data_IF_954702618064
#
_entry.id   IF_954702618064
#
_cell.length_a   1.000
_cell.length_b   1.000
_cell.length_c   1.000
_cell.angle_alpha   90.00
_cell.angle_beta   90.00
_cell.angle_gamma   90.00
#
_symmetry.space_group_name_H-M   'P 1'
#
loop_
_entity.id
_entity.type
_entity.pdbx_description
1 polymer ?
#
# COMPACT_ATOMS: atom_id res chain seq x y z
N UNK A 1 -17.93 -6.60 -2.76
CA UNK A 1 -16.69 -5.94 -2.57
C UNK A 1 -15.33 -6.27 -3.07
N UNK A 2 -15.11 -4.82 -4.12
CA UNK A 2 -13.79 -5.48 -4.89
C UNK A 2 -12.55 -5.82 -4.39
N UNK A 3 -12.48 -6.67 -2.90
CA UNK A 3 -11.31 -7.15 -2.20
C UNK A 3 -11.60 -8.57 -1.96
N UNK A 4 -12.94 -8.95 -1.92
CA UNK A 4 -12.97 -10.67 -1.92
C UNK A 4 -12.38 -11.59 -2.82
N UNK A 5 -12.09 -11.06 -4.27
CA UNK A 5 -11.13 -12.17 -4.73
C UNK A 5 -9.42 -12.02 -4.55
N UNK A 6 -9.47 -11.02 -3.46
CA UNK A 6 -7.78 -10.93 -2.78
C UNK A 6 -7.70 -11.92 -1.37
N UNK A 7 -9.38 -11.88 -1.05
CA UNK A 7 -9.09 -12.52 0.61
C UNK A 7 -8.20 -13.73 0.66
N UNK A 8 -7.69 -14.37 1.42
CA UNK A 8 -6.83 -15.29 2.05
C UNK A 8 -7.65 -15.47 3.68
N UNK A 9 -7.86 -17.01 3.50
CA UNK A 9 -8.78 -17.32 4.52
C UNK A 9 -7.88 -18.16 5.26
N UNK A 10 -7.98 -18.16 7.12
CA UNK A 10 -7.36 -19.93 7.38
C UNK A 10 -6.21 -18.67 8.37
N UNK A 11 -6.25 -19.34 9.40
CA UNK A 11 -4.90 -18.36 10.32
C UNK A 11 -4.09 -18.80 10.07
N UNK A 12 -3.39 -20.05 9.78
CA UNK A 12 -1.45 -20.72 8.52
C UNK A 12 -1.63 -19.85 7.61
N UNK A 13 -3.23 -19.50 6.55
CA UNK A 13 -2.41 -18.63 5.83
C UNK A 13 -2.23 -17.44 5.91
N UNK A 14 -2.89 -16.75 6.66
CA UNK A 14 -2.86 -15.32 7.38
C UNK A 14 -1.15 -15.26 8.22
N UNK A 15 -0.84 -16.90 8.68
CA UNK A 15 0.48 -16.39 9.22
C UNK A 15 1.65 -16.48 8.08
N UNK A 16 1.73 -17.21 7.43
CA UNK A 16 2.48 -16.74 5.84
C UNK A 16 2.42 -15.48 5.33
N UNK A 17 1.24 -15.02 5.07
CA UNK A 17 1.60 -13.59 4.99
C UNK A 17 2.30 -12.97 5.92
N UNK A 18 2.22 -12.53 7.52
CA UNK A 18 2.97 -12.26 8.27
C UNK A 18 4.80 -12.11 8.57
N UNK A 19 4.70 -13.66 7.84
CA UNK A 19 5.96 -14.30 7.68
C UNK A 19 6.86 -13.28 6.58
N UNK A 20 5.88 -13.46 5.37
CA UNK A 20 6.38 -12.50 4.28
C UNK A 20 6.92 -10.97 4.49
N UNK A 21 6.16 -10.31 5.18
CA UNK A 21 6.12 -8.93 5.43
C UNK A 21 7.44 -8.95 6.84
N UNK A 22 7.39 -9.82 7.58
CA UNK A 22 8.59 -10.22 8.65
C UNK A 22 9.75 -10.29 7.87
N UNK A 23 9.93 -11.07 6.78
CA UNK A 23 10.83 -11.61 6.16
C UNK A 23 11.66 -10.61 5.18
N UNK A 24 10.81 -9.51 4.69
CA UNK A 24 10.97 -8.46 4.01
C UNK A 24 11.39 -6.90 4.52
N UNK A 25 11.46 -7.57 5.68
CA UNK A 25 12.14 -6.18 6.77
C UNK A 25 11.41 -5.01 6.76
N UNK A 26 10.08 -4.86 5.73
CA UNK A 26 9.72 -3.47 5.49
C UNK A 26 9.11 -3.08 6.92
N UNK A 27 8.44 -1.84 6.61
CA UNK A 27 8.35 -0.92 7.51
C UNK A 27 6.63 -1.68 7.19
N UNK A 28 5.65 -1.75 8.03
CA UNK A 28 4.29 -2.14 8.22
C UNK A 28 3.76 -0.65 8.85
N UNK A 29 2.25 -0.30 8.57
CA UNK A 29 1.21 0.74 8.99
C UNK A 29 0.49 0.04 10.09
N UNK A 30 -0.17 0.33 10.89
CA UNK A 30 -0.90 0.68 11.74
C UNK A 30 -2.20 1.46 11.96
N UNK A 31 -3.38 1.66 11.23
CA UNK A 31 -4.33 2.42 11.24
C UNK A 31 -5.61 2.32 11.80
N UNK A 32 -5.80 3.01 12.76
CA UNK A 32 -7.29 3.03 13.57
C UNK A 32 -8.36 3.34 12.83
N UNK A 33 -9.61 2.03 13.21
CA UNK A 33 -10.71 2.84 12.16
C UNK A 33 -11.75 4.07 12.63
N UNK A 34 -11.41 4.08 13.56
CA UNK A 34 -12.09 5.37 14.19
C UNK A 34 -11.28 6.52 13.86
N UNK A 35 -10.43 6.74 13.56
CA UNK A 35 -9.67 7.47 13.71
C UNK A 35 -8.81 7.42 12.38
N UNK A 36 -8.49 8.67 11.32
CA UNK A 36 -7.55 8.07 10.16
C UNK A 36 -6.05 9.50 10.24
N UNK A 37 -6.23 10.10 11.14
CA UNK A 37 -4.71 10.64 11.83
C UNK A 37 -4.13 9.31 12.84
N UNK A 38 -4.90 8.64 13.26
CA UNK A 38 -4.35 7.99 14.60
C UNK A 38 -3.56 6.81 13.69
N UNK A 39 -2.30 6.04 13.45
CA UNK A 39 -1.74 5.67 12.87
C UNK A 39 -0.58 5.37 13.25
N UNK A 40 0.62 4.40 13.26
CA UNK A 40 1.58 3.88 13.80
C UNK A 40 2.24 3.11 12.60
N UNK A 41 3.94 3.59 12.13
CA UNK A 41 4.59 3.02 11.20
C UNK A 41 6.13 2.35 12.05
N UNK A 42 5.38 0.64 11.69
CA UNK A 42 6.01 -0.21 12.62
C UNK A 42 6.79 -0.89 12.33
N UNK A 43 7.06 -1.90 12.75
CA UNK A 43 7.86 -3.77 12.03
C UNK A 43 7.08 -5.06 12.84
N UNK A 44 7.29 -6.11 12.23
CA UNK A 44 6.86 -7.02 12.81
C UNK A 44 8.40 -7.63 13.21
N UNK A 45 8.24 -7.80 14.43
CA UNK A 45 9.46 -8.33 15.31
C UNK A 45 9.68 -9.55 15.46
N UNK A 46 7.75 -9.79 16.03
CA UNK A 46 8.08 -11.86 16.04
C UNK A 46 6.68 -12.47 15.90
N UNK A 47 6.59 -13.71 15.81
CA UNK A 47 5.48 -14.17 15.46
C UNK A 47 5.21 -15.85 16.23
N UNK A 48 4.35 -15.72 17.04
CA UNK A 48 3.86 -17.10 18.28
C UNK A 48 2.91 -17.57 17.94
N UNK A 49 2.45 -18.49 18.14
CA UNK A 49 1.89 -19.64 17.79
C UNK A 49 0.27 -18.96 17.33
N UNK A 50 -0.41 -18.13 17.95
CA UNK A 50 -1.41 -17.49 17.97
C UNK A 50 -1.23 -15.58 18.06
N UNK A 51 -0.28 -15.37 18.03
CA UNK A 51 -0.55 -13.66 17.92
C UNK A 51 1.00 -13.15 17.38
N UNK A 52 1.40 -11.86 16.67
CA UNK A 52 2.31 -11.50 16.43
C UNK A 52 2.44 -10.19 17.26
N UNK A 53 4.27 -9.83 16.98
CA UNK A 53 4.84 -8.66 17.89
C UNK A 53 5.06 -7.86 17.42
N UNK A 54 4.43 -6.33 17.38
CA UNK A 54 4.81 -4.97 16.49
C UNK A 54 6.12 -4.19 17.91
N UNK A 55 7.04 -3.95 16.73
CA UNK A 55 7.38 -2.72 17.28
C UNK A 55 7.37 -1.37 17.78
N UNK A 56 7.20 -0.58 18.90
CA UNK A 56 6.65 0.39 19.51
C UNK A 56 7.81 1.94 19.48
N UNK A 57 7.57 2.18 18.99
CA UNK A 57 8.47 3.74 18.70
C UNK A 57 8.01 4.83 19.24
N UNK A 58 6.53 4.85 19.09
CA UNK A 58 5.73 6.22 19.83
C UNK A 58 5.92 6.54 21.11
N UNK A 59 4.96 7.64 21.20
CA UNK A 59 5.52 8.27 22.40
C UNK A 59 3.89 7.38 23.59
N UNK A 60 3.63 8.00 24.89
CA UNK A 60 2.58 7.56 25.75
C UNK A 60 1.34 7.78 24.98
N UNK A 61 1.14 8.91 24.94
CA UNK A 61 0.00 9.76 24.21
C UNK A 61 -0.68 8.58 22.95
N UNK A 62 0.09 8.42 22.33
CA UNK A 62 0.27 7.09 21.15
C UNK A 62 -0.58 5.90 21.22
N UNK A 63 0.71 5.40 22.37
CA UNK A 63 0.35 4.46 22.81
C UNK A 63 -1.33 3.98 23.72
N UNK A 64 -1.77 5.02 24.57
CA UNK A 64 -2.89 5.03 25.08
C UNK A 64 -4.04 4.78 23.87
N UNK A 65 -3.89 6.05 23.22
CA UNK A 65 -5.30 5.96 21.81
C UNK A 65 -4.83 5.12 20.76
N UNK A 66 -3.89 4.29 20.90
CA UNK A 66 -4.08 2.63 20.18
C UNK A 66 -4.63 1.33 21.06
N UNK A 67 -4.02 1.64 22.52
CA UNK A 67 -4.35 0.79 22.75
C UNK A 67 -6.36 0.83 23.36
N UNK A 68 -6.86 1.66 23.64
CA UNK A 68 -8.24 2.55 23.67
C UNK A 68 -8.89 1.85 22.40
N UNK A 69 -8.40 2.04 21.04
CA UNK A 69 -8.61 1.71 19.38
C UNK A 69 -9.11 0.23 19.48
N UNK A 70 -10.67 0.38 18.68
CA UNK A 70 -11.22 -0.55 18.71
C UNK A 70 -11.11 -0.81 17.31
N UNK A 71 -11.06 -1.96 16.40
CA UNK A 71 -10.98 -2.27 14.77
C UNK A 71 -9.03 -1.26 14.16
N UNK A 72 -8.58 -2.28 14.01
CA UNK A 72 -7.29 -1.43 13.69
C UNK A 72 -6.81 -1.95 12.13
N UNK A 73 -6.60 -1.70 11.11
CA UNK A 73 -5.82 -2.17 10.08
C UNK A 73 -4.77 -1.99 10.06
N UNK A 74 -3.83 -3.04 9.95
CA UNK A 74 -2.39 -3.63 9.29
C UNK A 74 -1.60 -3.48 7.89
N UNK A 75 -1.52 -2.56 7.50
CA UNK A 75 -0.83 -2.55 6.37
C UNK A 75 0.68 -2.34 5.89
N UNK A 76 1.02 -3.90 5.09
CA UNK A 76 2.60 -3.57 4.62
C UNK A 76 2.39 -3.85 2.80
N UNK A 77 4.06 -3.76 2.59
CA UNK A 77 3.89 -3.90 0.98
C UNK A 77 5.08 -5.20 1.25
N UNK A 78 5.21 -5.70 0.02
CA UNK A 78 5.84 -7.32 -0.18
C UNK A 78 6.26 -7.21 -1.96
N UNK A 79 7.23 -7.30 -2.18
CA UNK A 79 7.38 -7.50 -4.05
C UNK A 79 6.43 -6.29 -4.33
N UNK A 80 5.99 -5.01 -4.34
CA UNK A 80 4.69 -4.52 -5.12
C UNK A 80 3.40 -5.01 -4.45
N UNK A 81 3.41 -6.14 -3.77
CA UNK A 81 2.39 -6.90 -3.23
C UNK A 81 0.89 -5.80 -1.91
N UNK A 82 -0.03 -5.62 -1.79
CA UNK A 82 -0.05 -4.78 -0.65
C UNK A 82 -1.21 -6.31 0.21
N UNK A 83 -0.36 -5.94 1.72
CA UNK A 83 -1.08 -7.31 2.47
C UNK A 83 -1.85 -6.30 3.43
N UNK A 84 -3.04 -6.72 3.59
CA UNK A 84 -3.65 -5.73 4.66
C UNK A 84 -4.68 -7.21 5.58
N UNK A 85 -4.26 -6.78 6.43
CA UNK A 85 -5.26 -7.69 8.02
C UNK A 85 -5.97 -7.01 9.03
N UNK A 86 -7.43 -7.09 8.95
CA UNK A 86 -7.77 -5.99 10.52
C UNK A 86 -7.64 -6.91 11.66
N UNK A 87 -7.29 -5.97 12.25
CA UNK A 87 -6.92 -6.43 13.97
C UNK A 87 -8.37 -5.85 14.97
N UNK A 88 -8.66 -6.72 15.38
CA UNK A 88 -9.66 -6.45 16.42
C UNK A 88 -9.35 -5.45 17.48
N UNK A 89 -7.81 -5.35 17.93
CA UNK A 89 -7.56 -4.90 19.26
C UNK A 89 -5.87 -5.00 19.28
N UNK A 90 -5.18 -4.11 20.15
CA UNK A 90 -3.60 -4.59 20.50
C UNK A 90 -3.61 -4.55 22.03
N UNK A 91 -2.63 -5.49 22.55
CA UNK A 91 -1.75 -5.00 24.02
C UNK A 91 -0.65 -4.74 24.04
N UNK A 92 -0.41 -4.10 24.95
CA UNK A 92 1.32 -3.46 25.21
C UNK A 92 1.62 -4.69 25.79
N UNK A 93 2.79 -5.25 25.43
CA UNK A 93 3.98 -6.33 25.98
C UNK A 93 5.08 -5.29 26.45
N UNK A 94 5.88 -5.13 28.04
CA UNK A 94 6.86 -4.45 28.43
C UNK A 94 7.73 -5.18 28.98
N UNK A 95 9.00 -4.70 28.20
CA UNK A 95 10.11 -5.61 29.12
C UNK A 95 11.44 -4.32 29.60
N UNK A 96 12.24 -4.71 30.03
CA UNK A 96 13.18 -3.82 30.75
C UNK A 96 14.00 -3.02 29.29
N UNK A 97 13.48 -3.07 28.13
CA UNK A 97 14.20 -2.94 27.48
C UNK A 97 13.64 -2.24 26.01
N UNK A 98 12.36 -3.09 26.29
CA UNK A 98 11.90 -3.16 24.93
C UNK A 98 9.88 -2.31 24.96
N UNK A 99 9.47 -1.89 24.44
CA UNK A 99 7.71 -1.63 23.86
C UNK A 99 6.76 -2.47 22.97
N UNK A 100 6.14 -3.46 23.05
CA UNK A 100 5.86 -3.99 21.73
C UNK A 100 4.12 -3.83 21.72
N UNK A 101 3.54 -3.83 21.03
CA UNK A 101 2.01 -4.21 20.44
C UNK A 101 1.91 -5.59 20.56
N UNK A 102 1.01 -6.43 21.03
CA UNK A 102 0.62 -7.43 21.05
C UNK A 102 -0.16 -7.27 20.07
N UNK A 103 -0.75 -8.71 18.49
CA UNK A 103 -1.90 -8.69 18.43
C UNK A 103 -1.96 -10.15 17.90
N UNK A 104 -3.60 -10.33 17.69
CA UNK A 104 -3.68 -11.52 17.70
C UNK A 104 -3.84 -11.62 15.87
N UNK A 105 -3.14 -13.60 15.55
CA UNK A 105 -3.82 -13.69 14.30
C UNK A 105 -5.25 -13.59 13.47
N UNK A 106 -5.36 -12.77 12.87
CA UNK A 106 -6.86 -13.05 12.60
C UNK A 106 -7.12 -14.35 11.36
N UNK A 107 -8.16 -14.31 11.63
CA UNK A 107 -8.51 -15.32 10.86
C UNK A 107 -8.94 -15.30 9.10
N UNK A 108 -8.75 -14.22 8.71
CA UNK A 108 -8.38 -13.51 7.41
C UNK A 108 -7.70 -12.20 6.86
N UNK A 109 -7.04 -12.47 6.05
CA UNK A 109 -6.87 -11.10 5.46
C UNK A 109 -6.82 -11.11 4.08
N UNK A 110 -5.99 -9.91 3.50
CA UNK A 110 -5.83 -9.59 1.63
C UNK A 110 -4.50 -9.55 1.22
N UNK A 111 -4.71 -10.71 0.19
CA UNK A 111 -3.27 -10.54 -0.62
C UNK A 111 -3.50 -9.34 -1.57
N UNK A 112 -3.17 -8.43 -1.63
CA UNK A 112 -3.80 -7.21 -2.73
C UNK A 112 -2.73 -7.12 -4.07
N UNK A 113 -3.23 -8.06 -4.78
CA UNK A 113 -2.02 -7.58 -5.87
C UNK A 113 -3.30 -7.00 -7.08
N UNK A 114 -3.46 -5.93 -7.67
CA UNK A 114 -4.31 -5.37 -8.73
C UNK A 114 -3.36 -4.75 -10.32
N UNK A 115 -2.20 -5.11 -10.08
CA UNK A 115 -1.51 -4.99 -11.62
C UNK A 115 -1.17 -6.21 -12.05
N UNK A 116 -1.58 -6.90 -13.22
CA UNK A 116 -1.25 -7.63 -13.50
C UNK A 116 0.01 -7.38 -14.41
N UNK A 117 0.65 -6.17 -14.68
CA UNK A 117 1.55 -5.88 -15.09
C UNK A 117 2.82 -5.40 -14.96
N UNK A 118 3.82 -5.61 -14.58
CA UNK A 118 5.20 -4.64 -13.47
C UNK A 118 5.02 -3.01 -14.76
N UNK A 119 5.49 -2.33 -14.01
CA UNK A 119 5.25 -0.90 -13.89
C UNK A 119 7.01 -0.14 -14.39
N UNK A 120 7.36 0.24 -15.11
CA UNK A 120 8.71 0.62 -15.31
C UNK A 120 8.88 2.18 -15.43
N UNK A 121 9.35 2.79 -14.36
CA UNK A 121 9.78 4.07 -14.36
C UNK A 121 11.14 4.64 -15.37
N UNK A 122 10.67 5.66 -16.22
CA UNK A 122 12.13 6.26 -16.76
C UNK A 122 13.23 6.42 -15.99
N UNK A 123 14.61 6.19 -16.16
CA UNK A 123 15.47 6.49 -15.78
C UNK A 123 15.66 8.34 -15.45
N UNK A 124 15.77 8.52 -14.25
CA UNK A 124 15.53 9.96 -13.74
C UNK A 124 16.19 10.80 -14.30
N UNK A 125 17.31 10.42 -15.33
CA UNK A 125 18.50 11.28 -16.06
C UNK A 125 17.47 11.26 -18.06
N UNK A 126 16.61 10.19 -18.08
CA UNK A 126 15.98 10.33 -18.98
C UNK A 126 14.54 11.06 -18.97
N UNK A 127 14.36 12.41 -19.18
CA UNK A 127 12.82 12.68 -19.32
C UNK A 127 12.51 12.43 -20.80
N UNK A 128 11.59 11.24 -20.28
CA UNK A 128 10.37 11.24 -21.72
C UNK A 128 8.95 11.64 -22.11
N UNK A 129 8.41 12.44 -22.36
CA UNK A 129 7.51 13.07 -22.91
C UNK A 129 6.18 12.26 -23.58
N UNK A 130 5.04 12.31 -22.89
CA UNK A 130 4.23 11.32 -23.49
C UNK A 130 3.21 12.49 -24.20
N UNK A 131 2.97 12.58 -25.77
CA UNK A 131 1.44 13.21 -26.33
C UNK A 131 0.79 12.52 -26.15
N UNK A 132 -0.75 12.86 -26.03
CA UNK A 132 -2.03 12.14 -25.97
C UNK A 132 -2.55 13.37 -25.96
N UNK A 133 -3.70 12.68 -27.59
CA UNK A 133 -4.58 13.18 -27.69
C UNK A 133 -6.03 12.33 -27.52
N UNK A 134 -7.01 12.83 -27.34
CA UNK A 134 -8.49 12.39 -26.19
C UNK A 134 -9.50 13.08 -27.83
N UNK A 135 -10.62 11.99 -28.05
CA UNK A 135 -11.50 12.64 -28.92
C UNK A 135 -12.23 13.82 -28.26
N UNK A 136 -11.78 15.38 -29.14
CA UNK A 136 -12.80 16.53 -28.19
C UNK A 136 -12.12 17.02 -27.54
N UNK A 137 -10.49 16.68 -26.96
CA UNK A 137 -9.33 17.62 -26.85
C UNK A 137 -8.61 17.97 -27.66
N UNK A 138 -7.50 18.97 -26.98
CA UNK A 138 -6.53 19.12 -27.95
C UNK A 138 -5.27 18.58 -27.74
N UNK A 139 -4.60 18.13 -27.97
CA UNK A 139 -2.94 17.57 -27.43
C UNK A 139 -2.63 18.12 -26.63
N UNK A 140 -2.56 16.80 -25.62
CA UNK A 140 -2.15 17.04 -24.44
C UNK A 140 -0.05 16.14 -23.73
N UNK A 141 0.53 17.51 -23.58
CA UNK A 141 1.68 16.79 -23.43
C UNK A 141 2.02 16.42 -22.01
N UNK A 142 2.81 15.93 -21.57
CA UNK A 142 3.34 15.37 -20.30
C UNK A 142 4.18 14.28 -19.76
N UNK A 143 4.89 14.64 -19.23
CA UNK A 143 6.36 13.54 -18.51
C UNK A 143 5.03 12.21 -18.19
N UNK A 144 6.54 11.15 -18.67
CA UNK A 144 5.96 9.89 -18.55
C UNK A 144 6.80 9.64 -17.08
N UNK A 145 5.55 9.05 -16.35
CA UNK A 145 5.42 8.74 -14.78
C UNK A 145 6.21 6.99 -14.49
N UNK A 146 5.06 6.27 -15.39
CA UNK A 146 5.61 4.77 -15.56
C UNK A 146 4.60 4.67 -16.74
N UNK A 147 5.34 3.19 -17.30
CA UNK A 147 4.67 2.39 -18.57
C UNK A 147 4.73 1.18 -18.24
N UNK A 148 3.76 0.39 -18.44
CA UNK A 148 3.89 -1.15 -18.29
C UNK A 148 2.63 -1.75 -19.43
N UNK A 149 3.07 -3.08 -19.40
CA UNK A 149 2.49 -4.23 -20.85
C UNK A 149 0.55 -3.90 -21.06
N UNK A 150 0.17 -2.83 -19.81
CA UNK A 150 -1.19 -2.53 -19.95
C UNK A 150 -1.97 -1.44 -20.21
N UNK A 151 -0.51 -0.35 -20.02
CA UNK A 151 -0.60 1.37 -20.23
C UNK A 151 0.24 2.50 -19.75
N UNK A 152 0.27 3.14 -19.72
CA UNK A 152 0.74 4.37 -19.58
C UNK A 152 0.35 5.18 -18.11
N UNK A 153 1.51 5.91 -17.10
CA UNK A 153 0.83 7.12 -16.22
C UNK A 153 1.90 7.83 -16.52
N UNK A 154 1.26 9.64 -16.80
CA UNK A 154 2.00 10.61 -16.71
C UNK A 154 1.09 11.74 -16.52
N UNK A 155 2.14 12.63 -15.91
CA UNK A 155 1.76 14.30 -15.37
C UNK A 155 0.72 14.99 -16.51
N UNK A 156 -0.41 15.11 -16.19
CA UNK A 156 -1.55 15.77 -17.17
C UNK A 156 -1.19 17.24 -17.06
N UNK A 157 -0.99 18.18 -18.19
CA UNK A 157 -0.75 19.39 -17.97
C UNK A 157 -1.59 20.57 -17.25
N UNK A 158 -1.24 21.60 -16.77
CA UNK A 158 -1.87 22.50 -16.45
C UNK A 158 -2.78 22.85 -17.44
N UNK A 159 -4.17 23.39 -17.05
CA UNK A 159 -5.06 24.18 -18.11
C UNK A 159 -5.47 23.26 -19.15
N UNK A 160 -5.61 22.08 -18.80
CA UNK A 160 -6.03 21.36 -19.68
C UNK A 160 -7.32 20.64 -19.15
N UNK A 161 -8.59 20.53 -19.81
CA UNK A 161 -9.58 19.85 -19.13
C UNK A 161 -9.30 18.18 -19.03
N UNK A 162 -9.75 17.57 -17.90
CA UNK A 162 -9.38 16.68 -17.81
C UNK A 162 -10.21 15.66 -18.64
N UNK A 163 -9.99 14.62 -19.55
CA UNK A 163 -10.79 13.21 -20.05
C UNK A 163 -11.48 13.02 -19.44
N UNK A 164 -12.86 12.16 -19.81
CA UNK A 164 -13.74 11.15 -19.35
C UNK A 164 -13.21 9.49 -19.01
N UNK A 165 -13.09 9.01 -17.84
CA UNK A 165 -12.76 7.69 -18.28
C UNK A 165 -13.44 7.29 -19.57
N UNK A 166 -12.83 6.60 -20.22
CA UNK A 166 -13.54 5.19 -21.59
C UNK A 166 -14.06 6.71 -22.82
N UNK A 167 -13.58 7.73 -22.77
CA UNK A 167 -13.20 8.53 -23.91
C UNK A 167 -12.05 7.79 -24.75
N UNK A 168 -12.19 7.72 -26.29
CA UNK A 168 -11.48 7.08 -27.59
C UNK A 168 -10.22 8.08 -27.69
N UNK A 169 -9.41 7.45 -27.70
CA UNK A 169 -7.79 7.85 -27.68
C UNK A 169 -7.67 7.84 -29.20
N UNK A 170 -7.25 8.73 -30.20
CA UNK A 170 -6.85 8.93 -31.16
C UNK A 170 -5.47 8.86 -31.50
N UNK A 171 -4.28 9.34 -30.77
CA UNK A 171 -3.15 8.83 -30.55
C UNK A 171 -2.43 8.98 -29.03
N UNK A 172 -1.30 7.96 -28.64
CA UNK A 172 -0.25 8.34 -27.66
C UNK A 172 0.69 8.15 -28.27
N UNK A 173 2.12 9.02 -28.27
CA UNK A 173 3.21 8.86 -28.70
C UNK A 173 3.88 8.73 -27.37
N UNK A 174 5.25 8.52 -26.96
CA UNK A 174 6.35 8.25 -25.91
C UNK A 174 7.77 9.38 -27.26
N UNK A 175 7.84 10.52 -26.86
CA UNK A 175 8.65 10.81 -27.21
C UNK A 175 10.29 10.92 -26.04
N UNK A 176 11.23 10.47 -26.59
CA UNK A 176 12.56 10.94 -25.47
C UNK A 176 13.23 12.10 -25.97
N UNK A 177 13.58 12.88 -25.50
CA UNK A 177 14.87 13.77 -25.27
C UNK A 177 16.01 13.62 -24.96
N UNK A 178 16.88 13.28 -26.30
CA UNK A 178 18.45 13.15 -25.52
C UNK A 178 19.32 14.11 -24.90
#
# INVERSE_FOLDING_TARGET
DGLDQFRVSGTMAVRSLLRELQGAREHVVLYAHADDELHLVTRIEGLEANDFRLDFPGDEAHLEALLDARGLTLVGLTNAVKIQLDIPAVSLREDEERRQLIAAIPSHGWRIQRREAFRVEPPAADSAEVAVRVVGHREARGRLHDISAGGLCFQWPAGHDLPQVGQPLLHCRIERFR
#
